data_IF_872925261146
#
_entry.id   IF_872925261146
#
_cell.length_a   1.000
_cell.length_b   1.000
_cell.length_c   1.000
_cell.angle_alpha   90.00
_cell.angle_beta   90.00
_cell.angle_gamma   90.00
#
_symmetry.space_group_name_H-M   'P 1'
#
loop_
_entity.id
_entity.type
_entity.pdbx_description
1 polymer ?
#
# COMPACT_ATOMS: atom_id res chain seq x y z
N UNK A 1 -2.37 5.56 4.38
CA UNK A 1 -1.98 4.21 3.81
C UNK A 1 -1.30 3.45 4.95
N UNK A 2 -2.02 2.42 5.40
CA UNK A 2 -1.36 1.25 6.52
C UNK A 2 -0.76 0.11 4.98
N UNK A 3 0.76 -0.28 5.66
CA UNK A 3 1.60 -0.72 5.17
C UNK A 3 2.23 -1.85 6.24
N UNK A 4 2.47 -3.11 5.80
CA UNK A 4 3.18 -4.43 6.58
C UNK A 4 2.03 -5.32 6.76
N UNK A 5 1.94 -6.40 7.23
CA UNK A 5 1.01 -7.62 7.70
C UNK A 5 1.31 -8.20 8.93
N UNK A 6 2.10 -7.65 9.41
CA UNK A 6 2.23 -8.03 10.83
C UNK A 6 2.63 -7.37 12.36
N UNK A 7 2.21 -7.33 13.34
CA UNK A 7 2.27 -6.85 14.59
C UNK A 7 3.74 -7.68 15.50
N UNK A 8 3.91 -7.16 16.56
CA UNK A 8 4.37 -8.28 16.93
C UNK A 8 3.76 -9.48 17.74
N UNK A 9 2.41 -9.15 17.80
CA UNK A 9 1.37 -9.89 18.62
C UNK A 9 0.68 -10.98 17.34
N UNK A 10 1.14 -10.48 16.13
CA UNK A 10 0.35 -11.65 15.12
C UNK A 10 1.61 -12.41 14.37
N UNK A 11 3.31 -11.71 14.72
CA UNK A 11 4.37 -12.73 14.55
C UNK A 11 4.07 -13.92 15.64
N UNK A 12 3.41 -13.96 16.32
CA UNK A 12 3.85 -14.86 18.08
C UNK A 12 3.61 -16.48 16.87
N UNK A 13 2.44 -16.38 16.43
CA UNK A 13 2.01 -17.97 15.60
C UNK A 13 1.28 -17.69 14.47
N UNK A 14 1.83 -18.83 14.02
CA UNK A 14 0.91 -18.51 12.21
C UNK A 14 -0.97 -18.43 12.24
N UNK A 15 -1.49 -19.15 13.39
CA UNK A 15 -2.88 -19.33 13.56
C UNK A 15 -3.05 -17.35 13.37
N UNK A 16 -2.42 -16.46 13.99
CA UNK A 16 -2.65 -15.08 14.81
C UNK A 16 -1.99 -14.07 13.34
N UNK A 17 -1.49 -14.52 12.17
CA UNK A 17 -1.53 -14.13 10.70
C UNK A 17 -2.87 -13.24 10.16
N UNK A 18 -2.48 -11.80 10.46
CA UNK A 18 -3.31 -10.79 9.56
C UNK A 18 -3.58 -11.11 8.17
N UNK A 19 -4.88 -10.65 7.88
CA UNK A 19 -5.02 -10.51 6.01
C UNK A 19 -3.82 -9.59 5.78
N UNK A 20 -3.83 -10.34 4.18
CA UNK A 20 -2.69 -8.68 3.47
C UNK A 20 -3.67 -9.41 2.14
N UNK A 21 -3.81 -8.51 1.64
CA UNK A 21 -5.06 -7.66 0.89
C UNK A 21 -3.79 -6.88 -0.78
N UNK A 22 -4.00 -7.92 -1.48
CA UNK A 22 -3.59 -7.51 -2.74
C UNK A 22 -4.39 -7.29 -3.75
N UNK A 23 -5.81 -7.42 -3.64
CA UNK A 23 -6.39 -7.57 -4.94
C UNK A 23 -6.55 -5.72 -5.10
N UNK A 24 -7.28 -6.16 -6.36
CA UNK A 24 -7.75 -4.57 -6.93
C UNK A 24 -8.60 -3.58 -6.69
N UNK A 25 -8.96 -4.08 -5.73
CA UNK A 25 -10.44 -3.71 -4.90
C UNK A 25 -9.84 -3.42 -2.90
N UNK A 26 -9.27 -4.02 -2.55
CA UNK A 26 -9.02 -3.70 -1.29
C UNK A 26 -7.28 -3.76 -0.96
N UNK A 27 -7.08 -4.34 -1.99
CA UNK A 27 -5.37 -3.99 -1.84
C UNK A 27 -4.70 -2.49 -1.75
N UNK A 28 -4.22 -1.88 -1.19
CA UNK A 28 -3.32 -0.49 -0.93
C UNK A 28 -1.85 -1.05 -1.91
N UNK A 29 -1.56 0.15 -2.05
CA UNK A 29 -0.74 0.66 -3.43
C UNK A 29 0.38 -0.48 -2.75
N UNK A 30 0.91 -0.23 -1.49
CA UNK A 30 2.05 -1.07 -0.83
C UNK A 30 1.80 -2.27 -1.37
N UNK A 31 1.57 -3.14 -0.39
CA UNK A 31 0.79 -4.24 -0.10
C UNK A 31 0.60 -4.83 -1.58
N UNK A 32 0.31 -3.71 -2.62
CA UNK A 32 -0.13 -4.52 -4.30
C UNK A 32 1.30 -4.46 -4.78
N UNK A 33 2.08 -3.66 -4.70
CA UNK A 33 3.69 -4.09 -5.33
C UNK A 33 4.20 -4.58 -4.42
N UNK A 34 4.07 -4.94 -3.52
CA UNK A 34 5.20 -6.27 -2.40
C UNK A 34 4.92 -7.60 -2.87
N UNK A 35 3.25 -7.52 -3.30
CA UNK A 35 3.08 -9.50 -3.65
C UNK A 35 3.24 -9.34 -5.33
N UNK A 36 2.72 -8.12 -6.09
CA UNK A 36 3.23 -8.46 -7.38
C UNK A 36 4.71 -8.55 -7.67
N UNK A 37 5.83 -7.75 -6.73
CA UNK A 37 6.93 -7.79 -6.89
C UNK A 37 7.65 -9.34 -6.19
N UNK A 38 7.00 -9.87 -5.85
CA UNK A 38 7.00 -11.15 -5.44
C UNK A 38 6.00 -12.33 -5.91
N UNK A 39 5.59 -12.08 -6.91
CA UNK A 39 5.53 -12.36 -7.92
C UNK A 39 6.13 -12.67 -9.15
N UNK A 40 6.84 -11.69 -9.45
CA UNK A 40 7.56 -11.24 -10.42
C UNK A 40 6.54 -10.42 -11.77
N UNK A 41 5.13 -10.20 -10.95
CA UNK A 41 4.42 -9.59 -11.64
C UNK A 41 4.57 -7.88 -11.93
N UNK A 42 4.58 -7.25 -13.09
CA UNK A 42 4.78 -5.67 -12.96
C UNK A 42 4.25 -5.44 -12.03
N UNK A 43 4.31 -4.10 -11.47
CA UNK A 43 3.97 -2.77 -10.35
C UNK A 43 3.45 -2.11 -11.20
N UNK A 44 1.87 -2.35 -11.03
CA UNK A 44 1.21 -1.82 -11.65
C UNK A 44 0.84 0.35 -11.12
N UNK A 45 1.52 0.52 -11.78
CA UNK A 45 1.31 2.57 -11.00
C UNK A 45 0.56 3.04 -12.40
N UNK A 46 -0.80 3.55 -11.44
CA UNK A 46 -1.87 4.18 -11.98
C UNK A 46 -1.91 5.50 -12.69
N UNK A 47 -2.00 6.13 -13.63
CA UNK A 47 -1.44 6.88 -14.69
C UNK A 47 0.26 7.09 -14.47
N UNK A 48 0.28 8.38 -13.92
CA UNK A 48 1.46 9.01 -14.08
C UNK A 48 2.40 8.51 -12.64
N UNK A 49 2.10 7.86 -11.60
CA UNK A 49 2.35 8.01 -10.36
C UNK A 49 2.63 9.29 -9.66
N UNK A 50 2.45 10.06 -9.87
CA UNK A 50 2.83 11.63 -9.26
C UNK A 50 1.66 11.97 -7.98
N UNK A 51 1.08 10.88 -7.67
CA UNK A 51 0.22 10.97 -6.57
C UNK A 51 0.75 10.79 -5.47
N UNK A 52 0.59 12.09 -4.12
CA UNK A 52 1.97 11.68 -2.92
C UNK A 52 0.43 11.05 -1.97
N UNK A 53 1.37 10.22 -1.18
CA UNK A 53 0.37 9.30 -0.39
C UNK A 53 1.42 9.80 1.17
N UNK A 54 0.21 9.47 2.13
CA UNK A 54 0.62 9.09 3.71
C UNK A 54 0.51 7.89 4.00
N UNK A 55 1.70 7.08 4.48
CA UNK A 55 2.07 6.23 4.94
C UNK A 55 2.62 5.90 6.41
N UNK A 56 1.64 4.54 6.67
CA UNK A 56 2.34 4.19 7.92
C UNK A 56 2.01 2.78 8.79
N UNK A 57 3.35 2.31 8.80
CA UNK A 57 3.29 0.88 9.36
C UNK A 57 1.90 0.32 10.64
N UNK A 58 1.90 -0.97 9.95
CA UNK A 58 0.49 -1.43 10.52
C UNK A 58 1.30 -1.76 12.05
N UNK A 59 2.05 -1.99 12.80
CA UNK A 59 2.76 -1.64 13.85
C UNK A 59 2.09 -0.08 14.84
N UNK A 60 2.93 0.32 13.94
CA UNK A 60 2.20 1.80 14.77
C UNK A 60 1.53 2.33 14.10
N UNK A 61 0.08 1.85 13.45
CA UNK A 61 -1.33 2.06 13.87
C UNK A 61 -1.61 1.38 14.88
N UNK A 62 -1.66 0.00 15.53
CA UNK A 62 -1.78 -0.01 16.73
C UNK A 62 -1.04 0.65 18.05
N UNK A 63 0.05 0.90 17.64
CA UNK A 63 1.29 2.18 18.53
C UNK A 63 0.40 3.04 18.83
N UNK A 64 0.04 3.89 17.72
CA UNK A 64 -0.91 5.17 17.70
C UNK A 64 -2.29 5.43 18.75
N UNK A 65 -3.05 4.07 18.56
CA UNK A 65 -4.59 3.54 18.81
C UNK A 65 -4.18 3.71 20.84
N UNK A 66 -2.92 3.04 21.16
CA UNK A 66 -2.32 2.92 22.11
C UNK A 66 -2.02 4.81 22.90
N UNK A 67 -1.54 4.71 22.14
CA UNK A 67 -0.86 6.05 22.61
C UNK A 67 -2.07 7.56 23.02
N UNK A 68 -3.61 7.60 21.75
CA UNK A 68 -4.43 7.90 21.83
C UNK A 68 -5.22 7.56 23.17
N UNK A 69 -4.74 6.48 23.34
CA UNK A 69 -6.17 5.61 24.83
C UNK A 69 -5.14 6.32 26.16
N UNK A 70 -4.30 6.10 25.89
CA UNK A 70 -3.31 6.41 27.46
C UNK A 70 -2.98 7.57 27.17
N UNK A 71 -3.47 8.95 26.65
CA UNK A 71 -3.68 10.24 27.04
C UNK A 71 -4.43 11.22 26.47
N UNK A 72 -5.82 10.59 26.87
CA UNK A 72 -7.27 10.98 26.73
C UNK A 72 -6.70 12.73 27.07
N UNK A 73 -8.01 13.99 26.29
CA UNK A 73 -8.25 14.79 26.99
C UNK A 73 -8.71 14.97 27.49
N UNK A 74 -8.80 16.30 28.61
CA UNK A 74 -9.14 15.76 29.82
C UNK A 74 -10.80 16.67 29.56
N UNK A 75 -11.58 15.89 30.50
CA UNK A 75 -12.91 16.18 30.44
C UNK A 75 -12.98 17.75 30.28
N UNK A 76 -13.95 18.48 28.99
CA UNK A 76 -13.94 19.27 28.46
C UNK A 76 -13.33 20.41 28.04
N UNK A 77 -12.11 19.51 27.38
CA UNK A 77 -11.24 19.74 26.39
C UNK A 77 -11.46 19.67 24.99
N UNK A 78 -11.36 20.56 24.15
CA UNK A 78 -12.12 20.08 22.38
C UNK A 78 -11.37 18.67 22.66
N UNK A 79 -12.06 18.17 21.55
CA UNK A 79 -11.94 16.93 20.58
C UNK A 79 -10.50 17.37 20.09
N UNK A 80 -9.62 16.01 20.14
CA UNK A 80 -8.24 15.98 19.72
C UNK A 80 -8.28 15.46 18.28
N UNK A 81 -7.79 16.22 17.21
CA UNK A 81 -7.68 15.44 16.01
C UNK A 81 -6.39 15.25 15.90
N UNK A 82 -5.91 14.28 15.70
CA UNK A 82 -4.39 13.46 15.96
C UNK A 82 -4.43 13.22 13.96
N UNK A 83 -3.04 13.12 13.08
CA UNK A 83 -2.81 12.59 11.85
C UNK A 83 -1.78 11.64 12.33
N UNK A 84 -2.56 10.45 11.69
CA UNK A 84 -1.89 8.99 11.91
C UNK A 84 -1.22 8.80 10.52
N UNK A 85 -0.18 9.27 10.83
CA UNK A 85 1.07 8.97 9.76
C UNK A 85 2.80 8.96 9.84
N UNK A 86 3.44 8.60 9.39
CA UNK A 86 5.00 8.69 9.57
C UNK A 86 5.43 8.98 8.04
N UNK A 87 5.26 9.01 6.98
CA UNK A 87 6.08 9.28 5.60
C UNK A 87 4.82 9.87 4.62
N UNK A 88 5.72 10.60 3.44
CA UNK A 88 4.77 10.94 2.72
C UNK A 88 5.84 10.67 1.47
N UNK A 89 5.48 9.72 0.49
CA UNK A 89 5.48 9.60 -0.59
C UNK A 89 5.08 9.57 -2.06
N UNK A 90 5.29 9.93 -2.98
CA UNK A 90 4.72 9.80 -4.39
C UNK A 90 4.83 8.10 -4.77
N UNK A 91 3.81 7.62 -5.15
CA UNK A 91 3.46 6.45 -5.97
C UNK A 91 5.03 5.65 -6.91
N UNK A 92 5.04 6.28 -7.55
CA UNK A 92 6.54 6.58 -8.78
C UNK A 92 7.27 5.91 -7.88
N UNK A 93 8.19 6.84 -6.57
CA UNK A 93 9.37 6.40 -6.43
C UNK A 93 8.77 5.62 -5.34
N UNK A 94 7.79 5.15 -4.47
CA UNK A 94 7.65 3.87 -4.07
C UNK A 94 7.53 2.78 -4.82
N UNK A 95 6.88 2.64 -5.78
CA UNK A 95 7.05 1.84 -6.95
C UNK A 95 8.60 1.46 -7.45
N UNK A 96 9.42 2.53 -7.67
CA UNK A 96 11.34 2.52 -7.89
C UNK A 96 11.37 1.74 -6.49
N UNK A 97 11.24 2.04 -5.39
CA UNK A 97 11.98 1.45 -4.45
C UNK A 97 11.52 0.11 -4.11
N UNK A 98 10.54 -0.40 -4.39
CA UNK A 98 10.03 -2.07 -4.56
C UNK A 98 10.66 -3.08 -5.70
N UNK A 99 10.30 -2.20 -6.92
CA UNK A 99 11.32 -2.78 -8.30
C UNK A 99 13.31 -2.97 -7.79
N UNK A 100 13.80 -1.66 -7.38
CA UNK A 100 15.01 -1.98 -7.08
C UNK A 100 15.16 -3.49 -5.86
N UNK A 101 14.12 -3.79 -4.65
CA UNK A 101 14.14 -4.93 -4.12
C UNK A 101 14.03 -6.36 -4.51
N UNK A 102 13.26 -5.71 -5.44
CA UNK A 102 12.67 -6.95 -6.21
C UNK A 102 12.96 -7.94 -7.44
N UNK A 103 13.69 -6.74 -8.48
CA UNK A 103 13.89 -7.24 -9.69
C UNK A 103 12.64 -6.87 -10.84
N UNK A 104 11.45 -6.76 -9.94
CA UNK A 104 9.97 -6.27 -11.09
C UNK A 104 10.74 -5.32 -11.78
N UNK A 105 9.37 -5.05 -12.95
CA UNK A 105 9.31 -4.29 -13.97
C UNK A 105 8.15 -3.45 -13.05
N UNK A 106 8.33 -1.94 -13.61
CA UNK A 106 7.40 -1.15 -13.06
C UNK A 106 6.37 -0.66 -14.52
N UNK A 107 5.00 -0.60 -14.47
CA UNK A 107 4.48 -0.46 -15.49
C UNK A 107 3.47 0.58 -15.07
N UNK A 108 3.30 1.72 -16.21
CA UNK A 108 1.78 2.71 -15.88
C UNK A 108 1.09 2.32 -16.51
N UNK A 109 -0.05 1.73 -15.97
CA UNK A 109 -1.56 1.67 -16.11
C UNK A 109 -2.68 2.48 -15.87
N UNK A 110 -3.88 2.38 -17.10
CA UNK A 110 -5.09 3.74 -16.60
C UNK A 110 -5.18 3.76 -15.88
N UNK A 111 -5.60 4.96 -14.88
CA UNK A 111 -6.17 5.10 -13.63
C UNK A 111 -7.16 5.00 -13.53
N UNK A 112 -8.44 3.81 -12.87
CA UNK A 112 -9.36 3.70 -12.62
C UNK A 112 -10.10 4.84 -11.63
N UNK A 113 -9.16 6.14 -10.90
CA UNK A 113 -9.57 6.69 -10.12
C UNK A 113 -9.66 7.98 -10.92
N UNK A 114 -9.93 8.91 -10.45
CA UNK A 114 -10.63 10.03 -10.62
C UNK A 114 -9.57 11.32 -9.43
N UNK A 115 -9.03 11.24 -9.84
CA UNK A 115 -7.97 12.04 -8.51
C UNK A 115 -6.82 12.83 -9.82
N UNK A 116 -6.11 13.96 -8.92
CA UNK A 116 -4.85 14.75 -9.78
C UNK A 116 -3.68 13.50 -9.84
N UNK A 117 -3.55 13.60 -11.04
CA UNK A 117 -2.42 12.72 -11.76
C UNK A 117 -0.95 13.22 -10.95
N UNK A 118 -1.02 14.17 -10.37
CA UNK A 118 0.02 14.99 -9.31
C UNK A 118 -0.11 15.67 -8.49
N UNK A 119 0.68 15.62 -7.29
CA UNK A 119 -0.09 16.27 -6.06
C UNK A 119 1.16 16.17 -5.02
N UNK A 120 1.51 17.81 -4.11
CA UNK A 120 1.96 17.78 -2.95
C UNK A 120 1.30 17.11 -1.50
N UNK A 121 1.74 16.31 -0.65
CA UNK A 121 1.08 16.00 0.69
C UNK A 121 2.05 16.49 1.49
N UNK A 122 1.72 17.32 2.02
CA UNK A 122 3.15 18.12 3.21
C UNK A 122 1.77 17.71 4.64
N UNK A 123 1.67 16.75 5.73
CA UNK A 123 0.93 16.22 7.03
C UNK A 123 1.47 16.79 8.63
N UNK A 124 1.26 17.44 8.89
CA UNK A 124 1.85 17.77 10.42
C UNK A 124 1.77 16.29 10.75
N UNK A 125 2.41 15.30 11.59
CA UNK A 125 2.58 14.40 11.81
C UNK A 125 3.13 14.34 13.56
N UNK A 126 4.00 15.15 14.18
CA UNK A 126 4.23 15.45 15.34
C UNK A 126 3.56 15.01 16.49
N UNK A 127 2.14 15.36 16.54
CA UNK A 127 1.45 15.22 17.82
C UNK A 127 1.56 13.69 18.60
N UNK A 128 1.96 12.78 17.46
CA UNK A 128 2.38 11.12 18.29
C UNK A 128 3.30 11.27 18.52
N UNK A 129 4.69 11.94 17.69
CA UNK A 129 5.60 11.78 18.13
C UNK A 129 5.87 12.39 19.75
N UNK A 130 5.16 13.68 19.66
CA UNK A 130 5.46 14.15 21.19
C UNK A 130 4.93 13.07 22.12
N UNK A 131 3.63 12.77 21.65
CA UNK A 131 3.02 11.18 22.68
C UNK A 131 4.01 10.01 22.61
N UNK A 132 5.21 10.14 22.19
CA UNK A 132 6.36 8.99 22.01
C UNK A 132 6.00 7.98 21.18
N UNK A 133 5.50 8.44 20.11
CA UNK A 133 5.87 7.17 18.76
C UNK A 133 7.20 7.33 18.41
N UNK A 134 8.15 6.05 18.21
CA UNK A 134 8.97 6.25 17.47
C UNK A 134 9.07 5.32 16.31
N UNK A 135 8.54 5.97 15.22
CA UNK A 135 8.04 5.88 13.82
C UNK A 135 8.93 4.54 12.96
N UNK A 136 8.37 3.59 12.48
CA UNK A 136 9.21 2.44 11.38
C UNK A 136 8.82 2.95 9.98
N UNK A 137 9.74 3.34 9.46
CA UNK A 137 9.79 4.68 8.28
C UNK A 137 9.84 2.84 7.17
N UNK A 138 9.59 3.34 5.58
CA UNK A 138 9.26 2.67 4.37
C UNK A 138 10.95 1.93 4.17
N UNK A 139 12.00 2.48 4.64
CA UNK A 139 13.81 2.11 4.21
C UNK A 139 13.96 1.50 5.53
N UNK A 140 13.33 1.22 6.84
CA UNK A 140 13.70 0.01 7.46
C UNK A 140 12.98 -1.34 7.57
N UNK A 141 11.54 -1.20 7.20
CA UNK A 141 10.91 -2.21 7.65
C UNK A 141 9.99 -2.83 6.17
N UNK A 142 10.61 -2.12 4.89
CA UNK A 142 9.92 -2.84 3.91
C UNK A 142 10.26 -3.95 3.39
N UNK A 143 11.50 -4.41 3.38
CA UNK A 143 12.53 -5.03 2.84
C UNK A 143 12.01 -6.70 3.66
N UNK A 144 11.68 -6.78 5.19
CA UNK A 144 11.27 -7.90 5.89
C UNK A 144 9.44 -7.91 5.62
N UNK A 145 8.85 -6.86 5.52
CA UNK A 145 7.90 -7.73 4.47
C UNK A 145 7.22 -8.08 3.55
N UNK A 146 8.61 -7.72 2.48
CA UNK A 146 8.11 -8.13 0.99
C UNK A 146 8.65 -10.00 1.64
N UNK A 147 9.94 -10.34 2.14
CA UNK A 147 10.13 -11.64 2.66
C UNK A 147 9.22 -12.42 3.29
N UNK A 148 8.47 -12.10 4.34
CA UNK A 148 7.76 -12.92 5.49
C UNK A 148 6.67 -12.83 4.97
N UNK A 149 6.11 -12.44 4.35
CA UNK A 149 4.28 -12.23 3.66
C UNK A 149 4.30 -13.01 2.47
N UNK A 150 5.17 -11.81 1.47
CA UNK A 150 4.84 -11.76 0.31
C UNK A 150 5.16 -13.10 -0.69
N UNK A 151 6.91 -13.81 -0.17
CA UNK A 151 7.28 -14.68 -0.70
C UNK A 151 6.79 -15.65 -0.51
N UNK A 152 6.51 -15.40 1.33
CA UNK A 152 6.20 -17.39 1.79
C UNK A 152 4.95 -17.84 1.29
N UNK A 153 3.72 -17.03 0.93
CA UNK A 153 2.64 -17.21 0.85
C UNK A 153 2.27 -17.10 -0.69
N UNK A 154 3.25 -16.84 -1.60
CA UNK A 154 3.49 -16.58 -3.31
C UNK A 154 2.31 -16.76 -4.20
N UNK A 155 2.21 -18.84 -3.66
CA UNK A 155 1.58 -19.36 -4.32
C UNK A 155 0.39 -19.80 -4.11
N UNK A 156 -0.54 -18.93 -2.86
CA UNK A 156 -1.26 -18.79 -2.83
C UNK A 156 -2.04 -17.83 -3.49
N UNK A 157 -1.37 -16.57 -4.43
CA UNK A 157 -1.56 -15.62 -5.01
C UNK A 157 -2.95 -15.89 -6.43
N UNK A 158 -4.27 -15.09 -6.48
CA UNK A 158 -4.89 -15.71 -7.40
C UNK A 158 -4.72 -14.50 -7.99
N UNK A 159 -3.60 -14.53 -9.40
CA UNK A 159 -3.20 -13.28 -10.35
C UNK A 159 -4.21 -12.75 -11.41
N UNK A 160 -5.48 -13.76 -11.07
CA UNK A 160 -6.60 -12.89 -11.55
C UNK A 160 -7.40 -11.27 -11.13
N UNK A 161 -6.80 -11.68 -10.27
CA UNK A 161 -7.06 -10.34 -8.74
C UNK A 161 -6.75 -9.17 -9.00
N UNK A 162 -5.54 -9.29 -9.43
CA UNK A 162 -4.57 -8.40 -9.38
C UNK A 162 -5.38 -7.09 -9.81
N UNK A 163 -5.22 -6.98 -11.36
CA UNK A 163 -5.79 -5.94 -12.08
C UNK A 163 -7.13 -5.14 -11.30
N UNK A 164 -7.04 -3.98 -11.53
CA UNK A 164 -8.08 -2.86 -10.99
C UNK A 164 -9.19 -2.38 -11.94
N UNK A 165 -10.63 -3.38 -11.72
CA UNK A 165 -11.17 -3.41 -12.87
C UNK A 165 -12.38 -2.52 -12.90
N UNK A 166 -12.55 -2.27 -11.12
CA UNK A 166 -13.74 -1.02 -10.56
C UNK A 166 -13.10 0.54 -11.33
N UNK A 167 -13.64 1.02 -11.65
CA UNK A 167 -13.79 2.51 -12.84
C UNK A 167 -15.12 2.90 -11.81
N UNK A 168 -14.42 4.84 -11.83
CA UNK A 168 -14.89 5.76 -10.95
C UNK A 168 -16.39 5.70 -11.82
N UNK A 169 -16.03 6.14 -12.89
CA UNK A 169 -16.78 6.91 -13.72
C UNK A 169 -16.52 6.22 -15.28
N UNK A 170 -17.72 6.61 -16.34
CA UNK A 170 -17.60 5.64 -17.53
C UNK A 170 -16.57 6.22 -18.50
N UNK A 171 -15.64 7.12 -18.14
CA UNK A 171 -14.38 7.52 -18.97
C UNK A 171 -13.06 7.22 -18.65
N UNK A 172 -12.94 6.44 -17.30
CA UNK A 172 -12.33 5.82 -16.96
C UNK A 172 -12.49 4.49 -17.12
N UNK A 173 -13.62 4.07 -17.12
CA UNK A 173 -14.20 2.85 -17.54
C UNK A 173 -13.53 2.68 -18.85
N UNK A 174 -13.96 3.18 -20.07
CA UNK A 174 -13.66 3.37 -21.41
C UNK A 174 -12.09 3.45 -21.41
N UNK A 175 -11.02 4.07 -20.41
CA UNK A 175 -9.62 3.84 -20.47
C UNK A 175 -9.14 2.50 -20.29
N UNK A 176 -10.01 2.15 -19.04
CA UNK A 176 -8.80 0.58 -18.63
C UNK A 176 -9.69 -0.55 -19.94
N UNK A 177 -10.28 -0.60 -20.24
CA UNK A 177 -11.09 -1.17 -21.36
C UNK A 177 -10.04 -1.06 -22.59
N UNK A 178 -9.73 0.68 -23.00
CA UNK A 178 -8.93 0.46 -24.22
C UNK A 178 -7.35 -0.19 -24.05
N UNK A 179 -7.17 0.07 -22.78
CA UNK A 179 -5.97 -0.37 -22.48
C UNK A 179 -5.91 -2.16 -22.36
N UNK A 180 -6.88 -2.51 -21.84
CA UNK A 180 -6.92 -4.29 -22.04
C UNK A 180 -6.89 -4.68 -23.69
N UNK A 181 -8.00 -3.45 -24.22
CA UNK A 181 -7.77 -4.52 -26.12
C UNK A 181 -6.65 -3.52 -27.09
N UNK A 182 -5.86 -2.85 -26.26
CA UNK A 182 -4.39 -1.91 -27.06
C UNK A 182 -3.23 -3.30 -26.72
N UNK A 183 -3.33 -3.83 -25.32
CA UNK A 183 -2.73 -4.64 -25.09
C UNK A 183 -2.39 -6.13 -26.19
N UNK A 184 -2.07 -6.04 -27.43
CA UNK A 184 -1.60 -7.07 -27.91
C UNK A 184 -0.89 -7.97 -27.51
N UNK A 185 0.07 -8.32 -26.55
CA UNK A 185 0.51 -9.06 -26.03
C UNK A 185 -0.22 -9.74 -25.19
N UNK A 186 -0.57 -11.03 -24.95
CA UNK A 186 -1.37 -11.75 -23.66
C UNK A 186 -0.24 -11.55 -22.81
N UNK A 187 -0.84 -10.98 -21.75
CA UNK A 187 -0.77 -11.23 -20.57
C UNK A 187 -0.26 -12.59 -20.42
N UNK A 188 0.84 -13.35 -19.87
CA UNK A 188 0.48 -15.08 -19.98
C UNK A 188 -0.20 -15.50 -19.01
N UNK A 189 -1.08 -15.71 -19.70
CA UNK A 189 -2.68 -16.85 -18.70
C UNK A 189 -1.53 -18.09 -19.02
N UNK A 190 -0.39 -17.87 -17.81
CA UNK A 190 0.16 -18.83 -17.81
C UNK A 190 -0.65 -20.07 -16.65
N UNK A 191 -1.54 -20.57 -17.62
CA UNK A 191 -2.35 -21.83 -16.83
C UNK A 191 -1.06 -22.60 -16.60
N UNK A 192 -0.22 -22.99 -16.11
CA UNK A 192 0.22 -24.57 -15.74
C UNK A 192 0.08 -24.16 -13.84
#
# INVERSE_FOLDING_TARGET
IVWGAQTEETRQDERLINRFDYDGDYGTVLNRFLMQGALGYPLTVHGSGGQTRAFIHIQDTVRCVELALKNPPKRGDRVKILNQMTESRRVRDLAQMVAEMTGAQVHNVANPRQEADENELVVANDQFRELGLKPITLAEGLMADVTDIARRYADRADRTKIPCVTAWNAGRAEALRAETEGSTSPARVLSA
#
